data_IF_553169945544
#
_entry.id   IF_553169945544
#
_cell.length_a   1.000
_cell.length_b   1.000
_cell.length_c   1.000
_cell.angle_alpha   90.00
_cell.angle_beta   90.00
_cell.angle_gamma   90.00
#
_symmetry.space_group_name_H-M   'P 1'
#
loop_
_entity.id
_entity.type
_entity.pdbx_description
1 polymer ?
#
# COMPACT_ATOMS: atom_id res chain seq x y z
N UNK A 1 -18.12 3.10 -1.42
CA UNK A 1 -17.85 1.66 -0.48
C UNK A 1 -17.11 2.11 0.96
N UNK A 2 -17.44 1.09 1.85
CA UNK A 2 -17.46 1.24 3.27
C UNK A 2 -15.63 0.48 3.42
N UNK A 3 -14.92 1.28 4.56
CA UNK A 3 -13.74 0.84 4.56
C UNK A 3 -13.43 -0.54 5.92
N UNK A 4 -12.48 -1.32 5.19
CA UNK A 4 -12.66 -2.19 5.96
C UNK A 4 -11.55 -2.55 7.02
N UNK A 5 -12.01 -2.97 8.47
CA UNK A 5 -10.52 -3.11 9.00
C UNK A 5 -9.33 -4.27 9.23
N UNK A 6 -8.68 -3.76 8.68
CA UNK A 6 -7.44 -4.69 8.55
C UNK A 6 -7.01 -4.44 9.83
N UNK A 7 -6.32 -6.62 10.50
CA UNK A 7 -5.91 -6.00 12.03
C UNK A 7 -4.79 -6.69 11.37
N UNK A 8 -3.89 -5.51 11.87
CA UNK A 8 -2.04 -6.00 11.98
C UNK A 8 -2.10 -7.02 12.75
N UNK A 9 -1.54 -8.24 12.84
CA UNK A 9 -0.33 -8.98 13.58
C UNK A 9 0.06 -8.27 14.47
N UNK A 10 0.26 -7.91 16.00
CA UNK A 10 0.96 -7.49 16.93
C UNK A 10 1.96 -8.38 17.81
N UNK A 11 2.78 -8.70 18.33
CA UNK A 11 3.28 -9.51 19.42
C UNK A 11 3.29 -8.87 20.61
N UNK A 12 3.30 -8.81 21.53
CA UNK A 12 3.73 -7.88 22.67
C UNK A 12 5.73 -7.75 22.87
N UNK A 13 6.09 -8.40 22.02
CA UNK A 13 7.57 -7.78 22.52
C UNK A 13 7.95 -7.02 20.97
N UNK A 14 7.15 -6.47 20.29
CA UNK A 14 7.03 -6.29 18.88
C UNK A 14 6.77 -4.77 19.24
N UNK A 15 7.16 -3.48 18.64
CA UNK A 15 6.49 -2.13 18.52
C UNK A 15 6.13 -1.91 16.81
N UNK A 16 6.46 -2.47 16.19
CA UNK A 16 6.47 -2.37 14.81
C UNK A 16 6.21 -3.98 14.20
N UNK A 17 5.78 -3.75 12.31
CA UNK A 17 5.94 -4.67 11.77
C UNK A 17 6.57 -4.07 10.25
N UNK A 18 7.21 -4.65 9.97
CA UNK A 18 8.08 -4.93 8.39
C UNK A 18 7.59 -6.00 7.38
N UNK A 19 6.74 -5.74 6.27
CA UNK A 19 7.47 -6.12 5.02
C UNK A 19 7.49 -5.60 3.48
N UNK A 20 7.19 -6.45 2.66
CA UNK A 20 7.63 -6.29 1.59
C UNK A 20 7.16 -6.60 0.71
N UNK A 21 6.06 -6.04 -0.25
CA UNK A 21 4.71 -7.05 -1.09
C UNK A 21 5.43 -6.50 -2.54
N UNK A 22 5.83 -7.73 -2.88
CA UNK A 22 6.59 -7.75 -4.53
C UNK A 22 5.10 -8.20 -5.16
N UNK A 23 3.95 -7.95 -4.93
CA UNK A 23 2.54 -8.32 -5.67
C UNK A 23 1.72 -6.93 -5.42
N UNK A 24 1.67 -6.59 -6.53
CA UNK A 24 0.80 -5.19 -6.64
C UNK A 24 -0.98 -5.64 -5.95
N UNK A 25 -1.20 -6.44 -5.94
CA UNK A 25 -2.30 -7.17 -5.14
C UNK A 25 -2.11 -6.95 -3.64
N UNK A 26 -1.22 -7.41 -3.17
CA UNK A 26 -0.97 -7.81 -1.25
C UNK A 26 -2.26 -7.19 -0.61
N UNK A 27 -2.40 -5.87 -0.72
CA UNK A 27 -3.50 -5.30 0.37
C UNK A 27 -4.31 -3.77 -0.51
N UNK A 28 -4.68 -4.57 -1.91
CA UNK A 28 -5.69 -3.81 -3.08
C UNK A 28 -6.87 -3.35 -2.78
N UNK A 29 -7.23 -3.07 -1.46
CA UNK A 29 -8.49 -2.98 -0.61
C UNK A 29 -8.91 -1.29 -0.42
N UNK A 30 -10.25 -0.94 0.05
CA UNK A 30 -9.89 0.29 0.65
C UNK A 30 -10.15 -0.36 2.13
N UNK A 31 -9.18 0.02 2.99
CA UNK A 31 -8.95 -0.31 4.62
C UNK A 31 -8.23 0.69 5.59
N UNK A 32 -8.69 0.54 6.62
CA UNK A 32 -7.88 1.71 7.65
C UNK A 32 -7.49 0.30 8.59
N UNK A 33 -6.63 0.73 9.42
CA UNK A 33 -6.10 -0.03 10.59
C UNK A 33 -5.41 0.97 11.43
N UNK A 34 -4.95 0.99 13.39
CA UNK A 34 -4.84 1.32 14.12
C UNK A 34 -3.26 2.47 14.34
N UNK A 35 -2.27 1.44 13.48
CA UNK A 35 -1.44 1.64 13.01
C UNK A 35 -1.21 2.78 12.82
N UNK A 36 0.24 3.43 12.25
CA UNK A 36 0.95 4.43 11.93
C UNK A 36 1.76 3.80 10.64
N UNK A 37 1.03 3.89 9.26
CA UNK A 37 1.87 2.98 8.03
C UNK A 37 3.13 3.95 7.65
N UNK A 38 4.32 3.25 7.31
CA UNK A 38 4.87 4.37 6.22
C UNK A 38 5.03 2.95 5.18
N UNK A 39 4.91 3.60 4.26
CA UNK A 39 5.22 2.79 2.59
C UNK A 39 6.27 3.32 2.07
N UNK A 40 7.55 2.88 1.14
CA UNK A 40 8.27 3.33 0.35
C UNK A 40 7.72 2.54 -1.25
N UNK A 41 7.33 3.06 -2.16
CA UNK A 41 6.89 2.07 -3.28
C UNK A 41 8.36 2.08 -4.41
N UNK A 42 9.00 1.20 -4.08
CA UNK A 42 10.38 0.62 -4.66
C UNK A 42 10.44 0.79 -6.22
N UNK A 43 9.21 -0.02 -7.00
CA UNK A 43 8.46 0.18 -7.90
C UNK A 43 7.25 0.27 -8.28
N UNK A 44 6.83 0.45 -9.65
CA UNK A 44 5.29 1.07 -10.07
C UNK A 44 4.73 2.54 -9.66
N UNK A 45 3.92 2.63 -10.05
CA UNK A 45 3.55 3.91 -10.12
C UNK A 45 1.62 3.78 -10.72
N UNK A 46 0.80 4.46 -9.70
CA UNK A 46 -0.77 4.65 -9.64
C UNK A 46 -1.16 6.12 -9.22
N UNK A 47 -2.16 5.94 -8.30
CA UNK A 47 -3.04 6.35 -7.75
C UNK A 47 -3.26 6.09 -6.76
N UNK A 48 -2.73 6.99 -5.40
CA UNK A 48 -3.09 6.88 -3.90
C UNK A 48 -4.26 7.55 -3.54
N UNK A 49 -5.35 6.79 -2.56
CA UNK A 49 -6.39 7.55 -2.17
C UNK A 49 -6.35 7.24 -0.45
N UNK A 50 -6.62 8.41 0.19
CA UNK A 50 -6.25 8.20 1.25
C UNK A 50 -6.79 9.46 1.89
N UNK A 51 -7.88 8.83 2.93
CA UNK A 51 -9.08 9.83 3.32
C UNK A 51 -9.56 10.41 2.31
N UNK A 52 -9.58 11.95 2.38
CA UNK A 52 -9.94 12.92 1.30
C UNK A 52 -9.30 13.05 0.28
N UNK A 53 -7.96 12.75 -0.02
CA UNK A 53 -7.42 13.41 -0.71
C UNK A 53 -7.07 11.66 -1.83
N UNK A 54 -6.76 12.35 -2.99
CA UNK A 54 -6.41 11.20 -4.31
C UNK A 54 -5.49 11.92 -5.12
N UNK A 55 -4.42 11.43 -4.72
CA UNK A 55 -2.98 11.73 -5.43
C UNK A 55 -2.38 10.86 -6.64
N UNK A 56 -1.24 11.21 -7.36
CA UNK A 56 -0.16 9.73 -7.70
C UNK A 56 0.78 9.69 -6.76
N UNK A 57 1.22 8.34 -6.86
CA UNK A 57 2.23 7.83 -6.08
C UNK A 57 3.14 7.43 -7.61
N UNK A 58 4.65 7.68 -7.43
CA UNK A 58 5.97 7.11 -8.03
C UNK A 58 6.56 6.15 -7.51
N UNK A 59 7.56 5.48 -8.33
CA UNK A 59 8.30 5.02 -7.64
C UNK A 59 9.71 5.76 -7.00
N UNK A 60 10.18 5.36 -6.10
CA UNK A 60 10.88 6.24 -5.10
C UNK A 60 9.81 6.85 -3.81
N UNK A 61 8.51 7.02 -4.05
CA UNK A 61 7.84 7.95 -3.26
C UNK A 61 7.98 7.22 -2.03
N UNK A 62 8.14 8.58 -0.88
CA UNK A 62 7.97 7.66 0.62
C UNK A 62 6.50 7.98 0.92
N UNK A 63 5.60 6.95 1.25
CA UNK A 63 4.26 7.84 2.17
C UNK A 63 4.44 7.64 4.17
N UNK A 64 4.09 8.27 4.76
CA UNK A 64 3.08 8.24 5.74
C UNK A 64 1.75 8.45 6.45
N UNK A 65 1.29 7.24 6.79
CA UNK A 65 -0.22 7.35 6.86
C UNK A 65 -0.84 7.39 8.25
N UNK A 66 -1.54 7.96 8.79
CA UNK A 66 -1.98 8.51 9.63
C UNK A 66 -2.97 7.28 9.88
N UNK A 67 -2.79 7.26 11.82
CA UNK A 67 -3.99 6.06 12.23
C UNK A 67 -5.38 5.97 11.82
N UNK A 68 -6.11 5.30 11.93
CA UNK A 68 -7.75 4.65 11.42
C UNK A 68 -8.02 5.20 10.04
N UNK A 69 -6.80 6.54 9.08
CA UNK A 69 -7.22 7.05 8.16
C UNK A 69 -7.13 5.59 6.91
N UNK A 70 -8.52 5.83 6.20
CA UNK A 70 -8.39 4.82 5.35
C UNK A 70 -8.05 5.35 4.12
N UNK A 71 -7.01 4.20 3.46
CA UNK A 71 -6.15 4.08 2.34
C UNK A 71 -6.34 3.15 1.59
N UNK A 72 -6.22 2.97 0.08
CA UNK A 72 -6.19 2.49 -1.11
C UNK A 72 -5.13 2.62 -2.27
N UNK A 73 -4.24 1.85 -2.62
CA UNK A 73 -3.47 2.24 -3.76
C UNK A 73 -4.13 1.69 -5.04
N UNK A 74 -4.01 2.14 -6.36
CA UNK A 74 -4.66 1.63 -7.35
C UNK A 74 -3.32 1.89 -8.04
N UNK A 75 -2.59 0.68 -8.51
CA UNK A 75 -1.25 0.43 -9.58
C UNK A 75 -1.61 0.83 -10.79
N UNK A 76 -1.33 1.19 -11.64
CA UNK A 76 -1.62 1.36 -13.42
C UNK A 76 -1.50 0.21 -13.89
N UNK A 77 -2.32 0.09 -14.83
CA UNK A 77 -2.70 -1.20 -15.84
C UNK A 77 -0.79 -1.79 -16.10
N UNK A 78 0.11 -0.81 -16.72
CA UNK A 78 1.29 -0.83 -17.02
C UNK A 78 2.33 -1.62 -16.44
N UNK A 79 2.17 -1.52 -14.97
CA UNK A 79 2.85 -2.17 -14.13
C UNK A 79 2.64 -3.44 -13.92
N UNK A 80 1.35 -4.11 -14.28
CA UNK A 80 1.16 -5.48 -14.63
C UNK A 80 1.60 -6.35 -16.09
N UNK A 81 1.79 -5.36 -16.61
CA UNK A 81 2.02 -5.85 -18.09
C UNK A 81 3.76 -6.18 -18.48
N UNK A 82 4.43 -5.55 -17.28
CA UNK A 82 5.67 -5.93 -17.24
C UNK A 82 6.20 -7.04 -16.86
N UNK A 83 5.34 -8.05 -15.98
CA UNK A 83 5.16 -8.84 -15.19
C UNK A 83 5.48 -10.18 -15.97
N UNK A 84 4.99 -10.21 -17.75
CA UNK A 84 5.00 -10.94 -18.43
C UNK A 84 6.39 -11.34 -19.57
N UNK A 85 7.52 -10.39 -18.84
CA UNK A 85 8.76 -10.85 -19.98
C UNK A 85 9.95 -10.73 -18.25
N UNK A 86 9.57 -11.77 -17.95
CA UNK A 86 10.51 -12.92 -17.56
C UNK A 86 11.45 -13.53 -18.79
N UNK A 87 12.57 -13.07 -18.72
CA UNK A 87 13.84 -13.61 -19.16
C UNK A 87 14.13 -14.86 -20.08
N UNK A 88 14.11 -14.29 -21.12
CA UNK A 88 14.54 -15.34 -22.09
C UNK A 88 16.44 -15.49 -22.49
#
# INVERSE_FOLDING_TARGET
MKPQLLKVSTSPAHSFSARRDTIPYANNRWHYHREIELIHFEKGNGTQFIGDSICNFSSGDVVLIGSNLPHYWSFDSAYFNSSNQTDA
#
